data_IF_238155688490
#
_entry.id   IF_238155688490
#
_cell.length_a   1.000
_cell.length_b   1.000
_cell.length_c   1.000
_cell.angle_alpha   90.00
_cell.angle_beta   90.00
_cell.angle_gamma   90.00
#
_symmetry.space_group_name_H-M   'P 1'
#
loop_
_entity.id
_entity.type
_entity.pdbx_description
1 polymer ?
#
# COMPACT_ATOMS: atom_id res chain seq x y z
N UNK A 1 26.59 1.65 2.95
CA UNK A 1 26.79 3.52 3.05
C UNK A 1 25.57 4.19 2.84
N UNK A 2 24.68 5.12 3.72
CA UNK A 2 23.65 5.22 4.11
C UNK A 2 23.47 7.15 3.18
N UNK A 3 22.62 7.67 3.68
CA UNK A 3 21.95 8.70 2.71
C UNK A 3 22.72 9.80 4.12
N UNK A 4 23.15 9.60 5.10
CA UNK A 4 24.58 10.13 6.36
C UNK A 4 26.12 10.44 5.16
N UNK A 5 25.70 9.25 4.54
CA UNK A 5 27.60 10.23 4.15
C UNK A 5 27.22 10.75 3.17
N UNK A 6 26.22 10.89 2.26
CA UNK A 6 25.77 12.00 1.58
C UNK A 6 25.25 13.07 1.86
N UNK A 7 24.75 13.37 2.72
CA UNK A 7 24.03 14.22 3.48
C UNK A 7 24.50 15.47 3.12
N UNK A 8 25.96 15.55 3.41
CA UNK A 8 26.61 16.95 2.93
C UNK A 8 26.54 17.28 1.71
N UNK A 9 26.76 16.94 0.92
CA UNK A 9 26.79 16.86 -0.58
C UNK A 9 25.46 17.53 -0.95
N UNK A 10 24.34 16.28 -0.57
CA UNK A 10 22.70 16.74 -0.81
C UNK A 10 22.47 18.18 -0.49
N UNK A 11 22.83 18.33 0.71
CA UNK A 11 22.06 19.73 1.06
C UNK A 11 23.24 21.04 0.10
N UNK A 12 24.35 20.80 0.02
CA UNK A 12 25.48 21.54 -1.13
C UNK A 12 24.20 21.54 -2.37
N UNK A 13 23.87 20.67 -2.52
CA UNK A 13 23.30 20.56 -3.97
C UNK A 13 21.57 20.83 -3.59
N UNK A 14 20.94 21.61 -2.67
CA UNK A 14 19.83 22.50 -2.20
C UNK A 14 18.95 21.62 -1.84
N UNK A 15 19.37 19.96 -1.78
CA UNK A 15 17.90 19.19 -1.11
C UNK A 15 17.40 19.17 0.15
N UNK A 16 16.28 19.78 0.85
CA UNK A 16 15.39 19.74 2.11
C UNK A 16 15.77 19.01 2.54
N UNK A 17 15.70 18.66 4.16
CA UNK A 17 15.64 17.28 4.60
C UNK A 17 14.01 17.00 4.53
N UNK A 18 13.14 17.90 4.55
CA UNK A 18 11.77 17.37 4.23
C UNK A 18 11.20 16.66 3.16
N UNK A 19 12.25 16.31 1.98
CA UNK A 19 11.98 15.36 0.67
C UNK A 19 12.06 14.41 0.95
N UNK A 20 12.71 14.05 2.77
CA UNK A 20 12.85 12.80 3.35
C UNK A 20 11.52 11.77 3.86
N UNK A 21 10.73 12.98 4.09
CA UNK A 21 9.52 12.10 4.97
C UNK A 21 8.51 11.86 3.70
N UNK A 22 8.57 12.40 2.29
CA UNK A 22 7.80 11.57 1.70
C UNK A 22 8.08 10.77 1.53
N UNK A 23 9.18 10.10 2.21
CA UNK A 23 9.52 8.26 1.76
C UNK A 23 9.04 7.59 3.23
N UNK A 24 8.51 8.27 3.81
CA UNK A 24 8.00 8.27 5.32
C UNK A 24 6.76 7.81 5.28
N UNK A 25 5.81 7.99 4.17
CA UNK A 25 4.68 7.92 3.95
C UNK A 25 4.00 7.08 4.21
N UNK A 26 2.90 6.86 4.81
CA UNK A 26 2.40 5.44 6.11
C UNK A 26 1.68 4.47 4.18
N UNK A 27 1.99 4.51 3.52
CA UNK A 27 1.20 3.85 1.99
C UNK A 27 2.78 2.83 1.36
N UNK A 28 3.85 3.49 1.51
CA UNK A 28 5.08 3.34 0.76
C UNK A 28 6.09 1.89 1.82
N UNK A 29 6.01 0.97 1.38
CA UNK A 29 6.96 0.27 1.78
C UNK A 29 7.62 -0.57 1.13
N UNK A 30 7.90 -0.43 -0.42
CA UNK A 30 9.41 -0.75 -1.16
C UNK A 30 10.16 0.73 -1.37
N UNK A 31 9.23 1.59 -1.78
CA UNK A 31 9.59 2.57 -1.86
C UNK A 31 9.85 3.81 -1.16
N UNK A 32 10.87 3.85 -0.62
CA UNK A 32 11.12 3.83 0.96
C UNK A 32 12.56 4.29 1.35
N UNK A 33 13.08 5.00 2.49
CA UNK A 33 14.44 5.46 2.45
C UNK A 33 15.72 4.62 2.49
N UNK A 34 15.02 3.13 2.64
CA UNK A 34 15.78 1.74 2.30
C UNK A 34 16.15 1.49 1.07
N UNK A 35 15.41 1.72 -0.21
CA UNK A 35 15.14 2.31 -1.44
C UNK A 35 16.75 3.09 -2.01
N UNK A 36 16.39 3.83 -1.49
CA UNK A 36 17.15 5.21 -2.01
C UNK A 36 18.41 4.57 -1.19
N UNK A 37 18.93 4.35 -0.14
CA UNK A 37 20.06 3.41 0.91
C UNK A 37 20.69 2.88 -0.47
N UNK A 38 19.60 1.68 -0.93
CA UNK A 38 20.54 0.80 -1.88
C UNK A 38 21.17 1.41 -3.02
N UNK A 39 20.42 2.58 -3.79
CA UNK A 39 20.43 2.90 -4.52
C UNK A 39 22.51 3.81 -4.48
N UNK A 40 21.90 4.26 -3.71
CA UNK A 40 23.44 5.42 -3.03
C UNK A 40 24.48 4.64 -2.79
N UNK A 41 24.31 3.00 -2.56
CA UNK A 41 25.35 2.12 -1.96
C UNK A 41 26.32 1.82 -3.24
N UNK A 42 24.89 1.38 -4.39
CA UNK A 42 25.79 1.24 -5.69
C UNK A 42 26.23 2.06 -6.50
N UNK A 43 26.21 3.85 -6.25
CA UNK A 43 26.46 4.99 -6.54
C UNK A 43 28.05 5.16 -5.81
N UNK A 44 28.36 4.79 -4.75
CA UNK A 44 29.47 4.89 -3.95
C UNK A 44 30.21 3.45 -4.26
N UNK A 45 29.99 2.63 -4.10
CA UNK A 45 30.81 1.36 -5.21
C UNK A 45 31.29 1.24 -6.30
N UNK A 46 30.31 2.01 -7.39
CA UNK A 46 30.54 2.06 -8.47
C UNK A 46 31.81 3.39 -8.88
N UNK A 47 31.73 3.99 -7.77
CA UNK A 47 32.85 5.65 -7.70
C UNK A 47 32.11 6.54 -8.50
N UNK A 48 30.91 6.77 -8.15
CA UNK A 48 29.95 7.68 -9.16
C UNK A 48 29.60 8.82 -8.47
N UNK A 49 30.19 9.16 -7.39
CA UNK A 49 29.74 9.69 -6.09
C UNK A 49 30.03 11.23 -6.47
N UNK A 50 30.54 11.42 -7.15
CA UNK A 50 30.82 12.99 -8.03
C UNK A 50 29.74 13.26 -9.01
N UNK A 51 29.06 12.38 -9.15
CA UNK A 51 27.93 12.94 -10.33
C UNK A 51 26.63 13.10 -9.60
N UNK A 52 26.44 14.79 -9.51
CA UNK A 52 25.12 15.48 -9.40
C UNK A 52 23.99 14.72 -9.83
N UNK A 53 23.76 14.58 -10.39
CA UNK A 53 22.69 14.16 -11.87
C UNK A 53 22.52 12.69 -10.78
N UNK A 54 23.19 11.86 -10.74
CA UNK A 54 22.57 10.14 -10.05
C UNK A 54 21.97 10.90 -8.87
N UNK A 55 22.97 11.70 -8.20
CA UNK A 55 22.38 12.07 -6.37
C UNK A 55 21.17 12.42 -6.17
N UNK A 56 20.98 13.76 -7.22
CA UNK A 56 19.67 14.50 -7.55
C UNK A 56 18.49 13.44 -7.98
N UNK A 57 18.84 12.28 -8.75
CA UNK A 57 17.66 11.59 -9.59
C UNK A 57 17.72 10.36 -8.14
N UNK A 58 18.62 10.05 -7.52
CA UNK A 58 18.03 9.32 -6.66
C UNK A 58 17.06 9.49 -5.42
N UNK A 59 17.14 10.77 -5.01
CA UNK A 59 16.41 11.37 -4.39
C UNK A 59 15.20 11.59 -4.95
N UNK A 60 15.32 12.20 -6.05
CA UNK A 60 13.80 12.38 -6.57
C UNK A 60 13.03 11.93 -7.49
N UNK A 61 13.52 10.42 -8.23
CA UNK A 61 12.23 10.23 -8.97
C UNK A 61 11.49 9.22 -8.55
N UNK A 62 11.11 9.14 -7.48
CA UNK A 62 10.24 8.33 -6.74
C UNK A 62 9.80 9.40 -5.50
N UNK A 63 9.85 10.59 -5.44
CA UNK A 63 9.57 11.71 -4.18
C UNK A 63 7.99 11.93 -4.28
N UNK A 64 7.37 11.98 -5.61
CA UNK A 64 6.11 11.62 -5.33
C UNK A 64 5.37 9.90 -6.16
N UNK A 65 5.11 9.66 -5.21
CA UNK A 65 4.35 8.37 -5.21
C UNK A 65 2.84 8.08 -4.79
N UNK A 66 2.34 7.54 -5.72
CA UNK A 66 0.45 7.21 -5.56
C UNK A 66 0.98 5.23 -6.34
N UNK A 67 0.30 4.23 -5.78
CA UNK A 67 0.68 3.32 -6.66
C UNK A 67 -0.69 2.99 -7.37
N UNK A 68 -1.98 4.05 -6.58
CA UNK A 68 -3.03 4.18 -7.93
C UNK A 68 -2.63 5.14 -9.12
N UNK A 69 -1.64 5.71 -8.96
CA UNK A 69 -1.33 6.72 -9.94
C UNK A 69 -0.64 6.31 -11.13
N UNK A 70 -0.54 6.34 -12.63
CA UNK A 70 0.37 6.31 -13.54
C UNK A 70 1.33 7.61 -14.09
N UNK A 71 1.03 8.34 -13.29
CA UNK A 71 2.25 9.74 -13.17
C UNK A 71 3.08 9.94 -12.69
N UNK A 72 3.32 8.87 -11.84
CA UNK A 72 4.38 9.60 -10.34
C UNK A 72 5.49 9.58 -10.75
N UNK A 73 5.97 9.49 -12.10
CA UNK A 73 7.35 9.85 -12.69
C UNK A 73 7.68 11.70 -12.91
N UNK A 74 6.16 11.57 -13.71
CA UNK A 74 6.07 13.19 -14.42
C UNK A 74 5.68 14.01 -13.14
N UNK A 75 4.69 13.52 -12.33
CA UNK A 75 4.65 14.14 -11.08
C UNK A 75 5.97 14.65 -10.25
N UNK A 76 6.94 13.96 -10.11
CA UNK A 76 8.26 13.38 -9.26
C UNK A 76 9.42 14.58 -10.07
N UNK A 77 9.11 14.45 -11.46
CA UNK A 77 10.08 15.44 -12.16
C UNK A 77 9.51 16.69 -12.26
N UNK A 78 8.31 16.85 -12.14
CA UNK A 78 7.17 18.16 -12.05
C UNK A 78 7.55 18.88 -10.91
N UNK A 79 7.52 17.79 -9.81
CA UNK A 79 8.09 18.45 -8.29
C UNK A 79 9.88 18.94 -8.22
N UNK A 80 10.23 18.36 -9.08
CA UNK A 80 12.23 18.35 -9.02
C UNK A 80 12.62 19.75 -9.49
N UNK A 81 11.50 20.40 -11.15
CA UNK A 81 11.59 21.09 -11.92
C UNK A 81 11.30 22.65 -10.93
N UNK A 82 10.38 22.24 -10.15
CA UNK A 82 9.78 23.54 -9.17
C UNK A 82 10.39 23.94 -7.54
N UNK A 83 11.08 23.02 -7.55
CA UNK A 83 11.79 23.31 -6.21
C UNK A 83 13.69 23.32 -6.55
N UNK A 84 14.39 22.41 -7.51
CA UNK A 84 15.43 23.01 -7.48
C UNK A 84 16.20 24.03 -8.80
N UNK A 85 16.85 24.88 -7.66
CA UNK A 85 17.26 26.26 -7.95
C UNK A 85 18.71 26.19 -8.57
N UNK A 86 19.42 24.95 -9.28
CA UNK A 86 20.81 24.99 -9.59
C UNK A 86 20.75 24.73 -11.20
N UNK A 87 21.96 24.46 -11.89
CA UNK A 87 22.13 24.84 -13.03
C UNK A 87 21.21 24.15 -14.25
N UNK A 88 20.57 24.77 -15.43
CA UNK A 88 19.41 24.39 -16.19
C UNK A 88 20.10 22.88 -16.83
N UNK A 89 21.60 23.01 -17.63
CA UNK A 89 21.67 21.35 -17.88
C UNK A 89 21.63 20.61 -16.70
N UNK A 90 21.97 20.63 -15.35
CA UNK A 90 21.65 19.31 -14.34
C UNK A 90 20.61 19.62 -14.42
N UNK A 91 19.31 20.05 -14.01
CA UNK A 91 18.02 19.73 -13.92
C UNK A 91 17.59 19.05 -14.93
N UNK A 92 17.78 19.09 -16.38
CA UNK A 92 17.57 18.81 -17.63
C UNK A 92 18.20 17.39 -17.66
N UNK A 93 19.53 17.10 -17.20
CA UNK A 93 19.81 15.77 -17.17
C UNK A 93 18.74 14.47 -15.97
N UNK A 94 18.43 15.17 -14.60
CA UNK A 94 18.09 14.93 -13.58
C UNK A 94 16.39 14.38 -14.19
N UNK A 95 16.16 16.06 -14.76
CA UNK A 95 14.49 15.49 -15.07
C UNK A 95 14.52 13.90 -16.38
N UNK A 96 15.66 14.24 -17.16
CA UNK A 96 15.65 13.54 -18.28
C UNK A 96 15.54 11.55 -17.71
N UNK A 97 16.48 11.66 -16.87
CA UNK A 97 16.75 10.59 -15.80
C UNK A 97 15.55 9.90 -14.69
N UNK A 98 14.79 10.78 -14.61
CA UNK A 98 13.00 10.63 -13.67
C UNK A 98 12.75 10.18 -15.14
N UNK A 99 12.04 10.59 -16.11
CA UNK A 99 10.95 10.56 -17.10
C UNK A 99 11.57 9.13 -17.41
N UNK A 100 13.00 9.00 -17.70
CA UNK A 100 13.18 7.12 -18.51
C UNK A 100 12.72 6.39 -17.14
N UNK A 101 13.12 6.23 -16.17
CA UNK A 101 12.24 5.30 -15.13
C UNK A 101 11.44 4.92 -15.11
N UNK A 102 9.70 5.15 -16.04
CA UNK A 102 9.04 5.11 -16.23
C UNK A 102 8.25 3.68 -17.04
N UNK A 103 9.65 3.74 -17.60
CA UNK A 103 9.64 2.63 -18.39
C UNK A 103 10.79 1.86 -19.11
N UNK A 104 12.21 2.37 -17.90
CA UNK A 104 13.18 1.80 -17.88
C UNK A 104 13.60 1.65 -19.30
N UNK A 105 13.63 2.42 -20.06
CA UNK A 105 14.09 2.26 -21.38
C UNK A 105 14.74 4.48 -21.47
N UNK A 106 16.37 3.74 -21.52
CA UNK A 106 17.06 5.00 -21.28
C UNK A 106 16.84 5.94 -22.06
N UNK A 107 17.40 6.77 -22.36
CA UNK A 107 17.52 8.02 -23.59
C UNK A 107 19.02 8.52 -22.98
N UNK A 108 20.16 8.34 -22.73
CA UNK A 108 20.96 8.64 -22.40
C UNK A 108 21.59 7.81 -21.50
N UNK A 109 23.17 8.15 -21.39
CA UNK A 109 24.32 6.86 -20.73
C UNK A 109 23.94 7.42 -19.59
N UNK A 110 23.01 8.14 -19.07
CA UNK A 110 23.11 8.50 -17.15
C UNK A 110 22.05 7.87 -16.52
N UNK A 111 21.15 7.54 -17.62
CA UNK A 111 19.69 7.04 -17.33
C UNK A 111 19.59 5.87 -17.31
N UNK A 112 20.66 5.21 -18.64
CA UNK A 112 21.56 3.99 -18.25
C UNK A 112 21.96 3.35 -17.09
N UNK A 113 22.43 4.14 -16.14
CA UNK A 113 23.62 3.65 -15.65
C UNK A 113 22.89 3.50 -14.11
N UNK A 114 21.45 4.93 -14.36
CA UNK A 114 20.33 4.95 -13.28
C UNK A 114 19.34 3.80 -13.12
N UNK A 115 18.48 3.31 -14.23
CA UNK A 115 17.76 1.79 -14.63
C UNK A 115 18.12 0.98 -13.82
N UNK A 116 20.12 0.78 -14.78
CA UNK A 116 20.32 -0.33 -13.61
C UNK A 116 20.31 -0.59 -12.61
N UNK A 117 20.99 0.32 -11.87
CA UNK A 117 20.65 0.24 -10.34
C UNK A 117 19.30 0.65 -9.50
N UNK A 118 18.28 1.33 -10.09
CA UNK A 118 17.20 0.59 -9.35
C UNK A 118 16.59 -0.29 -9.80
N UNK A 119 16.66 -0.55 -10.83
CA UNK A 119 16.58 -2.10 -11.06
C UNK A 119 17.17 -3.46 -10.16
N UNK A 120 18.17 -2.83 -10.05
CA UNK A 120 19.03 -3.76 -8.98
C UNK A 120 18.36 -4.93 -8.38
N UNK A 121 17.51 -4.93 -7.45
CA UNK A 121 16.43 -5.45 -6.88
C UNK A 121 16.34 -7.07 -7.49
N UNK A 122 16.27 -6.74 -8.98
CA UNK A 122 15.79 -7.77 -9.66
C UNK A 122 17.11 -8.69 -9.89
N UNK A 123 18.43 -8.06 -9.80
CA UNK A 123 19.81 -9.02 -9.93
C UNK A 123 20.15 -9.53 -8.50
N UNK A 124 18.81 -9.49 -7.44
CA UNK A 124 18.97 -10.40 -5.79
C UNK A 124 19.11 -11.88 -5.98
N UNK A 125 19.11 -12.50 -4.90
CA UNK A 125 19.03 -13.75 -4.54
C UNK A 125 17.53 -13.66 -4.39
N UNK A 126 17.04 -15.07 -4.34
CA UNK A 126 15.75 -15.31 -4.44
C UNK A 126 15.48 -14.93 -2.95
N UNK A 127 16.08 -14.58 -1.94
CA UNK A 127 15.50 -14.03 -0.46
C UNK A 127 14.76 -13.09 -0.70
N UNK A 128 15.57 -12.25 -1.04
CA UNK A 128 15.61 -10.41 -1.45
C UNK A 128 14.53 -10.29 -2.56
N UNK A 129 14.60 -11.01 -3.21
CA UNK A 129 13.19 -11.13 -4.36
C UNK A 129 11.95 -11.31 -3.23
N UNK A 130 11.86 -11.85 -2.57
CA UNK A 130 10.51 -12.57 -1.81
C UNK A 130 10.41 -10.79 -0.80
N UNK A 131 10.99 -10.63 -0.36
CA UNK A 131 10.73 -9.25 0.42
C UNK A 131 10.45 -8.39 -0.07
N UNK A 132 11.15 -8.41 -1.65
CA UNK A 132 10.90 -7.28 -2.16
C UNK A 132 8.97 -7.70 -2.80
N UNK A 133 8.93 -8.57 -3.02
CA UNK A 133 7.52 -9.15 -3.25
C UNK A 133 6.36 -8.85 -1.76
N UNK A 134 6.82 -9.12 -1.13
CA UNK A 134 6.21 -8.96 0.16
C UNK A 134 5.51 -7.34 -0.08
N UNK A 135 6.56 -6.44 -0.06
CA UNK A 135 6.97 -5.26 0.19
C UNK A 135 5.62 -4.21 -1.20
N UNK A 136 5.83 -4.59 -2.01
CA UNK A 136 4.81 -4.33 -3.22
C UNK A 136 3.52 -5.12 -3.30
N UNK A 137 3.65 -6.31 -2.47
CA UNK A 137 2.05 -6.58 -2.25
C UNK A 137 1.30 -5.85 -1.19
N UNK A 138 2.64 -5.02 -0.20
CA UNK A 138 1.30 -4.20 0.44
C UNK A 138 1.73 -2.54 0.16
N UNK A 139 2.08 -2.30 -0.77
CA UNK A 139 1.56 -1.38 -1.69
C UNK A 139 0.54 -1.08 -2.13
N UNK A 140 -0.02 -2.59 -2.95
CA UNK A 140 -1.38 -2.73 -3.66
C UNK A 140 -2.59 -3.50 -3.07
N UNK A 141 -2.41 -3.41 -1.81
CA UNK A 141 -3.20 -3.52 -1.21
C UNK A 141 -4.60 -3.41 -1.22
N UNK A 142 -4.58 -2.06 -2.09
CA UNK A 142 -5.95 -1.34 -2.72
C UNK A 142 -6.28 -2.49 -3.73
N UNK A 143 -5.78 -3.21 -4.52
CA UNK A 143 -6.24 -4.35 -5.40
C UNK A 143 -6.92 -5.38 -5.33
N UNK A 144 -7.77 -5.66 -5.87
CA UNK A 144 -8.23 -7.17 -5.56
C UNK A 144 -6.87 -7.92 -5.61
N UNK A 145 -7.34 -9.39 -4.99
CA UNK A 145 -6.01 -10.11 -4.83
C UNK A 145 -5.75 -10.98 -6.34
N UNK A 146 -6.82 -11.50 -7.25
CA UNK A 146 -6.63 -11.95 -8.53
C UNK A 146 -5.99 -10.97 -9.30
N UNK A 147 -6.86 -9.92 -9.81
CA UNK A 147 -6.16 -8.93 -10.36
C UNK A 147 -5.01 -8.35 -9.90
N UNK A 148 -4.22 -8.28 -8.92
CA UNK A 148 -2.83 -7.99 -8.14
C UNK A 148 -2.05 -9.58 -9.05
N UNK A 149 -2.33 -10.77 -8.72
CA UNK A 149 -1.80 -11.77 -9.19
C UNK A 149 -1.48 -12.33 -10.47
N UNK A 150 -2.99 -11.12 -11.08
CA UNK A 150 -2.33 -11.75 -12.37
C UNK A 150 -1.54 -10.50 -13.10
N UNK A 151 -1.50 -9.20 -13.07
CA UNK A 151 -0.57 -8.42 -13.56
C UNK A 151 0.82 -8.45 -12.95
N UNK A 152 0.49 -8.93 -11.71
CA UNK A 152 2.42 -8.73 -11.49
C UNK A 152 2.91 -10.29 -11.89
N UNK A 153 2.23 -11.13 -12.20
CA UNK A 153 2.96 -11.77 -13.30
C UNK A 153 3.46 -11.38 -14.52
N UNK A 154 2.64 -10.59 -15.17
CA UNK A 154 2.79 -9.77 -16.07
C UNK A 154 3.68 -9.40 -16.40
N UNK A 155 3.86 -7.94 -15.08
CA UNK A 155 5.12 -7.33 -14.85
C UNK A 155 6.53 -7.84 -14.42
N UNK A 156 6.39 -8.81 -13.73
CA UNK A 156 7.59 -9.78 -13.76
C UNK A 156 8.02 -10.77 -14.70
N UNK A 157 7.02 -10.88 -15.37
CA UNK A 157 7.97 -11.94 -16.72
C UNK A 157 8.08 -10.81 -17.62
N UNK A 158 7.77 -9.45 -18.00
CA UNK A 158 8.34 -8.44 -18.68
C UNK A 158 9.82 -7.87 -17.90
N UNK A 159 9.95 -7.77 -16.91
CA UNK A 159 11.12 -7.21 -16.21
C UNK A 159 11.97 -8.62 -16.58
N UNK A 160 11.51 -9.86 -16.38
CA UNK A 160 12.49 -11.14 -16.48
C UNK A 160 13.15 -10.71 -17.48
N UNK A 161 12.97 -10.50 -18.58
CA UNK A 161 12.74 -10.36 -19.98
C UNK A 161 14.14 -9.23 -20.24
N UNK A 162 14.29 -8.17 -19.21
CA UNK A 162 15.82 -7.23 -18.92
C UNK A 162 16.73 -7.71 -18.14
N UNK A 163 16.82 -8.41 -17.16
CA UNK A 163 17.45 -9.18 -16.21
C UNK A 163 17.75 -10.34 -16.48
N UNK A 164 18.82 -10.96 -16.71
CA UNK A 164 19.33 -12.60 -17.10
C UNK A 164 18.97 -12.89 -14.92
N UNK A 165 18.49 -12.94 -14.42
CA UNK A 165 18.30 -13.57 -12.67
C UNK A 165 17.64 -14.65 -13.17
N UNK A 166 17.69 -16.13 -12.45
CA UNK A 166 16.97 -17.25 -12.41
C UNK A 166 16.38 -17.31 -11.59
N UNK A 167 16.48 -16.56 -10.40
CA UNK A 167 15.76 -16.20 -9.31
C UNK A 167 14.60 -15.41 -9.15
N UNK A 168 14.31 -15.03 -10.58
CA UNK A 168 12.81 -14.51 -10.66
C UNK A 168 12.04 -14.99 -11.42
N UNK A 169 12.41 -16.66 -12.05
CA UNK A 169 11.53 -17.35 -12.70
C UNK A 169 10.97 -17.70 -11.47
N UNK A 170 11.73 -18.60 -10.10
CA UNK A 170 10.95 -18.68 -8.91
C UNK A 170 10.21 -17.46 -8.14
N UNK A 171 10.28 -16.84 -8.31
CA UNK A 171 9.70 -15.57 -8.01
C UNK A 171 7.97 -15.40 -8.67
N UNK A 172 8.46 -15.77 -9.69
CA UNK A 172 6.79 -15.75 -10.41
C UNK A 172 6.27 -16.91 -10.75
N UNK A 173 7.23 -18.39 -9.87
CA UNK A 173 6.39 -19.53 -10.02
C UNK A 173 5.42 -19.33 -8.66
N UNK A 174 6.52 -18.31 -7.48
CA UNK A 174 5.84 -18.13 -5.95
C UNK A 174 4.48 -17.28 -5.41
N UNK A 175 4.80 -16.26 -6.32
CA UNK A 175 3.00 -15.81 -7.01
C UNK A 175 2.10 -16.13 -7.99
N UNK A 176 2.71 -17.16 -8.79
CA UNK A 176 1.63 -17.94 -9.23
C UNK A 176 0.82 -18.69 -8.37
N UNK A 177 1.82 -19.65 -7.45
CA UNK A 177 1.10 -20.42 -6.33
C UNK A 177 0.58 -19.97 -5.27
N UNK A 178 0.98 -18.41 -4.62
CA UNK A 178 0.66 -17.51 -3.39
C UNK A 178 -0.81 -17.92 -2.74
N UNK A 179 -0.72 -18.35 -1.50
CA UNK A 179 -2.05 -18.56 -1.26
C UNK A 179 -2.04 -17.44 0.29
N UNK A 180 -2.36 -16.21 -0.25
CA UNK A 180 -2.10 -15.27 1.22
C UNK A 180 -3.64 -15.48 1.68
N UNK A 181 -3.18 -15.54 3.39
CA UNK A 181 -4.29 -15.50 3.90
C UNK A 181 -5.08 -14.05 4.23
N UNK A 182 -6.56 -14.01 3.33
CA UNK A 182 -7.30 -12.89 3.11
C UNK A 182 -8.68 -13.31 4.11
N UNK A 183 -9.08 -11.91 4.47
CA UNK A 183 -9.88 -11.29 5.12
C UNK A 183 -11.00 -10.34 4.82
N UNK A 184 -12.17 -10.47 5.10
CA UNK A 184 -13.10 -9.75 4.74
C UNK A 184 -13.61 -9.46 6.27
N UNK A 185 -13.46 -7.83 6.11
CA UNK A 185 -13.91 -6.98 7.17
C UNK A 185 -15.43 -6.61 6.90
N UNK A 186 -16.59 -7.10 7.57
CA UNK A 186 -18.15 -6.63 6.92
C UNK A 186 -17.92 -5.66 8.03
N UNK A 187 -19.24 -4.91 7.69
CA UNK A 187 -19.85 -3.43 8.51
C UNK A 187 -21.01 -2.42 8.07
N UNK A 188 -21.47 -1.86 7.85
CA UNK A 188 -22.09 -0.50 8.31
C UNK A 188 -21.36 0.33 7.23
N UNK A 189 -20.48 0.38 8.54
CA UNK A 189 -19.45 2.27 8.70
C UNK A 189 -20.17 3.25 8.70
N UNK A 190 -21.19 3.36 9.34
CA UNK A 190 -22.15 5.11 9.21
C UNK A 190 -21.98 5.44 10.50
N UNK A 191 -21.35 5.63 10.78
CA UNK A 191 -19.58 5.98 10.29
C UNK A 191 -18.76 5.37 10.66
N UNK A 192 -17.46 5.16 9.86
CA UNK A 192 -16.31 4.48 10.41
C UNK A 192 -15.40 5.22 11.29
N UNK A 193 -15.00 4.66 12.62
CA UNK A 193 -14.73 5.49 13.62
C UNK A 193 -13.15 4.49 14.31
N UNK A 194 -12.61 5.13 15.47
CA UNK A 194 -11.98 4.62 15.83
C UNK A 194 -11.43 3.28 16.66
N UNK A 195 -12.97 2.82 16.84
CA UNK A 195 -12.90 1.28 16.98
C UNK A 195 -13.29 0.23 16.15
N UNK A 196 -13.40 0.73 14.90
CA UNK A 196 -13.13 0.11 13.47
C UNK A 196 -11.83 -0.21 13.21
N UNK A 197 -11.30 1.07 13.12
CA UNK A 197 -9.92 1.36 13.07
C UNK A 197 -9.15 0.41 13.91
N UNK A 198 -9.12 0.42 15.11
CA UNK A 198 -8.30 -0.74 15.35
C UNK A 198 -8.78 -2.21 15.57
N UNK A 199 -10.08 -3.09 15.48
CA UNK A 199 -10.24 -4.06 14.58
C UNK A 199 -8.82 -4.61 13.58
N UNK A 200 -9.33 -3.48 12.30
CA UNK A 200 -8.55 -3.57 11.27
C UNK A 200 -7.45 -3.90 11.35
N UNK A 201 -7.05 -2.70 12.19
CA UNK A 201 -5.22 -2.88 12.67
C UNK A 201 -4.48 -3.93 13.18
N UNK A 202 -5.60 -4.58 14.20
CA UNK A 202 -5.45 -6.18 14.76
C UNK A 202 -5.64 -7.07 13.36
N UNK A 203 -6.55 -6.90 12.92
CA UNK A 203 -6.76 -8.54 11.47
C UNK A 203 -5.57 -7.85 10.43
N UNK A 204 -5.24 -6.73 10.64
CA UNK A 204 -3.79 -7.07 9.09
C UNK A 204 -2.57 -7.14 10.30
N UNK A 205 -2.68 -7.66 11.36
CA UNK A 205 -1.34 -8.06 11.88
C UNK A 205 -1.38 -9.40 11.76
N UNK A 206 -2.66 -10.16 11.55
CA UNK A 206 -2.67 -11.84 11.22
C UNK A 206 -3.46 -12.14 9.63
N UNK A 207 -3.62 -11.16 8.88
CA UNK A 207 -4.20 -11.20 7.48
C UNK A 207 -2.60 -10.90 6.90
N UNK A 208 -2.61 -11.20 5.73
CA UNK A 208 -1.91 -10.34 4.52
C UNK A 208 -2.41 -9.62 4.06
N UNK A 209 -3.67 -9.65 3.97
CA UNK A 209 -5.05 -9.04 3.47
C UNK A 209 -6.21 -8.73 3.80
N UNK A 210 -6.58 -7.66 4.10
CA UNK A 210 -8.44 -7.33 4.90
C UNK A 210 -8.64 -6.74 3.88
N UNK A 211 -10.13 -6.65 3.58
CA UNK A 211 -10.80 -6.38 2.32
C UNK A 211 -11.74 -5.62 3.45
N UNK A 212 -12.22 -4.55 3.09
CA UNK A 212 -13.06 -3.59 3.77
C UNK A 212 -14.54 -3.86 3.04
N UNK A 213 -15.66 -4.70 3.58
CA UNK A 213 -16.76 -4.77 2.89
C UNK A 213 -17.81 -3.87 3.81
N UNK A 214 -18.17 -2.85 2.98
CA UNK A 214 -19.24 -2.23 3.19
C UNK A 214 -20.82 -2.11 2.87
N UNK A 215 -21.66 -3.30 3.64
CA UNK A 215 -22.98 -3.16 3.70
C UNK A 215 -23.60 -2.63 3.52
N UNK A 216 -24.33 -2.09 2.18
CA UNK A 216 -26.06 -1.13 2.13
C UNK A 216 -26.80 -2.17 2.58
N UNK A 217 -27.45 -1.10 3.83
CA UNK A 217 -28.75 -2.20 4.25
C UNK A 217 -30.10 -0.74 3.33
N UNK A 218 -30.84 -1.51 2.28
CA UNK A 218 -31.47 -1.05 1.82
C UNK A 218 -32.72 -0.03 2.83
N UNK A 219 -33.28 -0.46 3.52
CA UNK A 219 -34.34 0.30 4.63
C UNK A 219 -33.55 1.46 5.37
N UNK A 220 -32.17 1.48 5.32
CA UNK A 220 -31.70 2.41 6.45
C UNK A 220 -31.50 3.40 5.26
N UNK A 221 -31.37 5.06 6.00
CA UNK A 221 -31.27 6.16 4.93
C UNK A 221 -30.18 6.30 4.55
N UNK A 222 -29.72 6.62 3.20
CA UNK A 222 -27.89 6.26 2.42
C UNK A 222 -27.56 6.82 3.30
N UNK A 223 -26.01 6.12 3.49
CA UNK A 223 -24.80 6.52 4.24
C UNK A 223 -24.79 8.28 4.36
N UNK A 224 -24.82 8.85 5.04
CA UNK A 224 -24.76 10.28 5.57
C UNK A 224 -23.30 9.99 5.73
N UNK A 225 -22.10 9.50 5.72
CA UNK A 225 -20.45 9.22 6.04
C UNK A 225 -19.72 8.94 5.05
N UNK A 226 -18.89 9.78 4.64
CA UNK A 226 -17.66 9.21 3.43
C UNK A 226 -16.74 8.26 4.45
N UNK A 227 -16.22 7.33 4.01
CA UNK A 227 -14.78 6.65 4.26
C UNK A 227 -13.77 7.46 4.16
N UNK A 228 -13.03 7.63 5.48
CA UNK A 228 -11.60 8.14 5.60
C UNK A 228 -10.81 7.86 4.86
N UNK A 229 -9.74 9.10 4.54
CA UNK A 229 -8.70 9.05 3.16
C UNK A 229 -7.82 8.15 3.80
N UNK A 230 -7.32 7.69 5.17
CA UNK A 230 -6.87 6.69 5.30
C UNK A 230 -6.97 5.35 5.12
N UNK A 231 -7.99 4.77 4.30
CA UNK A 231 -8.50 3.77 3.75
C UNK A 231 -7.88 3.91 2.32
N UNK A 232 -7.80 4.67 1.59
CA UNK A 232 -7.24 4.77 0.24
C UNK A 232 -6.70 4.04 -0.33
N UNK A 233 -5.72 3.11 0.52
CA UNK A 233 -4.88 2.26 0.12
C UNK A 233 -5.14 1.00 0.62
N UNK A 234 -6.45 0.84 1.09
CA UNK A 234 -6.58 -0.55 1.44
C UNK A 234 -7.95 -0.99 -0.07
N UNK A 235 -8.08 -1.86 0.06
CA UNK A 235 -9.11 -2.38 -0.68
C UNK A 235 -10.46 -2.76 -0.12
N UNK A 236 -11.65 -1.27 -0.75
CA UNK A 236 -12.72 -1.15 -0.05
C UNK A 236 -14.08 -1.64 -0.97
N UNK A 237 -14.71 -2.54 -0.87
CA UNK A 237 -15.81 -3.28 -1.77
C UNK A 237 -17.58 -2.77 -0.54
N UNK A 238 -18.26 -2.50 -1.79
CA UNK A 238 -19.70 -2.03 -1.51
C UNK A 238 -20.77 -3.28 -2.03
N UNK A 239 -21.56 -3.62 -0.92
CA UNK A 239 -22.21 -4.71 -1.43
C UNK A 239 -23.68 -4.38 -0.81
N UNK A 240 -24.90 -4.78 -1.53
CA UNK A 240 -25.82 -4.68 -1.08
C UNK A 240 -26.86 -6.15 -0.88
N UNK A 241 -26.38 -7.42 -1.56
CA UNK A 241 -26.60 -8.85 -1.10
C UNK A 241 -26.08 -9.11 0.43
N UNK A 242 -26.39 -10.52 0.20
CA UNK A 242 -26.28 -11.18 1.19
C UNK A 242 -24.54 -11.50 1.42
N UNK A 243 -24.25 -11.26 2.89
CA UNK A 243 -22.43 -11.46 2.88
C UNK A 243 -21.83 -12.62 2.34
N UNK A 244 -22.61 -14.05 2.37
CA UNK A 244 -22.19 -15.09 1.56
C UNK A 244 -22.23 -15.07 0.01
N UNK A 245 -23.56 -13.98 -0.60
CA UNK A 245 -23.13 -14.26 -1.87
C UNK A 245 -21.65 -13.20 -2.39
N UNK A 246 -21.58 -12.31 -1.52
CA UNK A 246 -20.60 -11.38 -1.90
C UNK A 246 -19.04 -12.22 -1.33
N UNK A 247 -19.17 -13.12 -0.15
CA UNK A 247 -17.83 -13.24 -0.34
C UNK A 247 -17.61 -14.62 -1.74
N UNK A 248 -18.77 -15.44 -1.94
CA UNK A 248 -18.54 -16.59 -3.17
C UNK A 248 -17.92 -15.39 -3.94
N UNK A 249 -18.71 -14.32 -4.62
CA UNK A 249 -18.59 -13.41 -6.10
C UNK A 249 -16.81 -13.29 -5.73
N UNK A 250 -16.53 -13.23 -4.63
CA UNK A 250 -14.80 -12.83 -4.77
C UNK A 250 -14.11 -14.16 -5.39
N UNK A 251 -14.60 -15.27 -4.84
CA UNK A 251 -13.75 -16.48 -5.70
C UNK A 251 -12.78 -17.29 -5.44
N UNK A 252 -12.56 -16.92 -4.06
CA UNK A 252 -11.03 -16.62 -3.32
C UNK A 252 -11.57 -17.48 -2.08
N UNK A 253 -11.04 -17.96 -1.05
CA UNK A 253 -11.22 -18.89 0.49
C UNK A 253 -10.93 -17.10 0.92
N UNK A 254 -11.72 -16.98 2.06
CA UNK A 254 -11.42 -15.68 2.57
C UNK A 254 -12.02 -15.77 4.25
N UNK A 255 -11.50 -15.38 5.50
CA UNK A 255 -12.31 -15.10 6.62
C UNK A 255 -13.04 -14.29 6.92
N UNK A 256 -14.30 -14.22 7.59
CA UNK A 256 -14.34 -13.16 7.83
C UNK A 256 -14.27 -12.67 9.61
N UNK A 257 -14.28 -11.29 9.39
CA UNK A 257 -13.95 -10.78 10.54
C UNK A 257 -15.28 -10.12 11.55
N UNK A 258 -15.16 -10.88 12.48
CA UNK A 258 -16.00 -9.61 13.35
C UNK A 258 -15.64 -9.12 14.59
N UNK A 259 -15.92 -7.54 15.11
CA UNK A 259 -15.21 -7.18 16.22
C UNK A 259 -16.48 -7.35 17.50
N UNK A 260 -15.55 -7.42 18.41
CA UNK A 260 -16.58 -7.67 19.52
C UNK A 260 -16.03 -6.59 20.57
N UNK A 261 -17.09 -5.86 21.37
CA UNK A 261 -16.53 -4.91 21.99
C UNK A 261 -17.18 -5.44 23.73
N UNK A 262 -18.35 -6.19 23.74
CA UNK A 262 -18.85 -6.37 25.03
C UNK A 262 -19.45 -7.98 24.83
N UNK A 263 -20.09 -8.24 25.96
CA UNK A 263 -20.52 -9.53 25.97
C UNK A 263 -22.09 -9.34 25.36
N UNK A 264 -22.67 -8.51 24.82
CA UNK A 264 -24.37 -8.36 24.28
C UNK A 264 -23.54 -8.49 22.94
N UNK A 265 -22.32 -7.84 22.28
CA UNK A 265 -21.82 -7.89 20.61
C UNK A 265 -21.71 -9.76 20.78
N UNK A 266 -21.63 -10.13 22.01
CA UNK A 266 -21.14 -11.75 21.58
C UNK A 266 -22.40 -12.54 21.35
N UNK A 267 -22.95 -12.65 21.87
CA UNK A 267 -24.18 -13.18 21.65
C UNK A 267 -24.97 -12.43 20.50
N UNK A 268 -25.44 -11.11 20.04
CA UNK A 268 -25.60 -10.71 18.57
C UNK A 268 -24.96 -11.94 17.50
N UNK A 269 -23.48 -11.68 17.57
CA UNK A 269 -22.50 -12.45 16.62
C UNK A 269 -22.59 -13.98 16.47
N UNK A 270 -22.89 -14.48 17.92
CA UNK A 270 -23.23 -16.02 17.81
C UNK A 270 -24.58 -16.33 16.74
N UNK A 271 -25.57 -15.83 17.63
CA UNK A 271 -26.64 -15.75 16.37
C UNK A 271 -26.31 -15.20 14.68
N UNK A 272 -25.57 -14.38 14.23
CA UNK A 272 -25.28 -14.13 13.08
C UNK A 272 -24.57 -14.99 12.42
N UNK A 273 -23.81 -16.04 13.14
CA UNK A 273 -23.15 -17.02 12.60
C UNK A 273 -23.43 -18.14 12.34
N UNK A 274 -24.96 -18.41 13.46
CA UNK A 274 -25.75 -19.80 13.19
C UNK A 274 -26.60 -19.36 11.77
N UNK A 275 -27.09 -18.29 11.07
CA UNK A 275 -27.52 -17.81 9.93
C UNK A 275 -26.49 -18.21 9.21
N UNK A 276 -25.60 -17.49 8.85
CA UNK A 276 -24.57 -17.59 8.24
C UNK A 276 -24.32 -19.06 7.71
N UNK A 277 -23.88 -20.04 8.28
CA UNK A 277 -23.77 -21.33 8.50
C UNK A 277 -25.16 -21.99 7.94
N UNK A 278 -26.29 -21.76 7.93
CA UNK A 278 -27.71 -21.77 7.56
C UNK A 278 -27.52 -21.23 6.30
N UNK A 279 -27.59 -20.67 5.89
CA UNK A 279 -27.40 -19.97 4.40
C UNK A 279 -26.28 -20.16 3.41
N UNK A 280 -25.59 -20.85 4.28
CA UNK A 280 -24.56 -21.73 2.78
C UNK A 280 -23.90 -23.43 3.42
N UNK A 281 -23.68 -23.46 2.13
CA UNK A 281 -23.46 -25.14 2.18
C UNK A 281 -21.81 -25.05 2.12
N UNK A 282 -20.95 -24.00 1.93
CA UNK A 282 -19.48 -23.69 2.02
C UNK A 282 -19.31 -23.71 3.76
N UNK A 283 -18.23 -23.99 3.80
CA UNK A 283 -17.39 -23.62 5.32
C UNK A 283 -16.48 -22.02 5.25
N UNK A 284 -17.70 -21.89 6.40
CA UNK A 284 -17.20 -20.32 6.52
C UNK A 284 -16.35 -19.81 7.80
N UNK A 285 -15.03 -19.57 7.44
CA UNK A 285 -13.94 -19.13 8.55
C UNK A 285 -14.51 -17.76 8.65
N UNK A 286 -15.00 -17.62 10.16
CA UNK A 286 -15.31 -16.19 11.14
C UNK A 286 -14.38 -15.94 12.31
N UNK A 287 -13.31 -15.22 12.35
CA UNK A 287 -12.61 -14.82 13.49
C UNK A 287 -13.01 -13.32 14.34
N UNK A 288 -13.22 -13.65 15.54
CA UNK A 288 -13.83 -12.34 16.28
C UNK A 288 -12.45 -11.74 16.91
N UNK A 289 -12.46 -10.15 16.98
CA UNK A 289 -11.66 -9.45 17.31
C UNK A 289 -11.86 -8.91 18.17
N UNK A 290 -11.57 -9.10 19.87
CA UNK A 290 -11.78 -8.58 20.97
C UNK A 290 -10.96 -6.53 20.58
N UNK A 291 -12.11 -5.53 20.51
CA UNK A 291 -11.69 -4.03 20.07
C UNK A 291 -10.89 -3.49 21.70
N UNK A 292 -9.86 -2.82 21.88
CA UNK A 292 -9.56 -2.26 22.80
C UNK A 292 -10.69 -1.42 24.02
N UNK A 293 -10.22 -1.64 25.22
CA UNK A 293 -11.21 -1.01 26.04
C UNK A 293 -10.97 0.25 25.88
N UNK A 294 -10.39 1.02 25.91
CA UNK A 294 -10.90 2.15 25.32
C UNK A 294 -11.51 2.95 24.38
N UNK A 295 -11.91 2.15 23.53
CA UNK A 295 -12.94 1.77 22.28
C UNK A 295 -14.20 1.01 22.15
N UNK A 296 -14.50 0.43 23.94
CA UNK A 296 -15.44 -0.56 23.43
C UNK A 296 -16.88 0.40 23.42
N UNK A 297 -16.58 2.25 24.21
CA UNK A 297 -18.13 2.73 24.42
C UNK A 297 -18.20 3.15 22.82
N UNK A 298 -17.44 3.11 21.98
CA UNK A 298 -17.72 3.50 20.89
C UNK A 298 -18.50 2.59 19.93
N UNK A 299 -19.77 3.48 19.15
CA UNK A 299 -20.24 3.06 18.25
C UNK A 299 -21.21 4.43 17.37
N UNK A 300 -21.15 3.49 16.36
CA UNK A 300 -21.82 3.90 14.71
C UNK A 300 -23.14 4.75 15.63
N UNK A 301 -23.78 4.14 16.00
CA UNK A 301 -25.16 4.62 16.38
C UNK A 301 -25.35 5.78 17.35
N UNK A 302 -24.27 5.77 18.52
CA UNK A 302 -23.91 6.64 19.44
C UNK A 302 -22.80 7.55 18.93
N UNK A 303 -22.79 7.77 17.88
CA UNK A 303 -21.64 8.25 16.70
C UNK A 303 -22.79 9.44 16.45
N UNK A 304 -23.69 8.81 16.00
CA UNK A 304 -24.66 9.71 15.21
C UNK A 304 -26.00 10.21 16.15
N UNK A 305 -25.76 9.63 17.41
CA UNK A 305 -26.57 10.37 18.37
C UNK A 305 -26.09 11.85 19.02
N UNK A 306 -24.30 11.69 19.24
CA UNK A 306 -23.56 12.73 19.85
C UNK A 306 -23.32 13.77 18.86
N UNK A 307 -23.28 13.33 17.02
CA UNK A 307 -23.35 14.50 16.08
C UNK A 307 -24.29 15.52 15.97
N UNK A 308 -25.42 14.99 16.56
CA UNK A 308 -26.46 16.34 17.09
C UNK A 308 -26.10 16.91 18.04
N UNK A 309 -25.37 16.99 18.60
CA UNK A 309 -25.17 18.11 19.98
C UNK A 309 -23.46 18.33 19.31
N UNK A 310 -22.88 18.12 18.25
CA UNK A 310 -21.70 18.33 18.03
C UNK A 310 -20.33 18.06 18.80
N UNK A 311 -20.97 16.46 19.03
CA UNK A 311 -19.74 15.72 19.59
C UNK A 311 -19.08 14.52 19.13
N UNK A 312 -19.37 14.22 18.17
CA UNK A 312 -18.59 13.58 17.04
C UNK A 312 -17.40 13.02 16.76
N UNK A 313 -16.68 14.06 16.59
CA UNK A 313 -15.27 14.62 16.21
C UNK A 313 -14.46 13.51 16.73
N UNK A 314 -14.73 13.07 17.89
CA UNK A 314 -13.57 13.35 18.88
C UNK A 314 -12.96 11.47 19.10
N UNK A 315 -14.59 10.53 18.34
CA UNK A 315 -14.73 9.13 17.55
C UNK A 315 -14.20 8.95 16.68
N UNK A 316 -13.96 10.04 15.45
CA UNK A 316 -13.79 9.36 14.27
C UNK A 316 -12.43 9.87 13.58
N UNK A 317 -12.28 9.35 12.58
CA UNK A 317 -10.85 9.55 12.09
C UNK A 317 -10.98 10.35 10.94
N UNK A 318 -9.97 11.75 11.58
CA UNK A 318 -9.81 13.42 11.01
C UNK A 318 -9.19 12.73 10.14
#
# INVERSE_FOLDING_TARGET
MTIVDLKTRLNNLGVPDEVYDFYKEPHRYYHTLTHLDDIFTQILEKGLSGNDALLLATVYHDIIYDPQSSTNEEDSAQYFINTFSGSASLKADVVQIILDTKTHQSSSKLSTIFCEMDLNILRQPFAKLLEYECQIFKEFQFVDYKLYQAKRIEILEKLRLQVDNPALDFLIEYVRNRKPSIAVYPGSFNPFHKGHLNILQKAERIFDKVIIARGINPEKAKASYNLPALLNYRQMETYSTLLTDFVKQLGYSVTIIRGLRNGTDLQFELNQYRYLQDLTNTELNIISIFCDREFEHISSTGIRQLDAYGQADKYLLL
#
